data_IF_065034870454
#
_entry.id   IF_065034870454
#
_cell.length_a   1.000
_cell.length_b   1.000
_cell.length_c   1.000
_cell.angle_alpha   90.00
_cell.angle_beta   90.00
_cell.angle_gamma   90.00
#
_symmetry.space_group_name_H-M   'P 1'
#
loop_
_entity.id
_entity.type
_entity.pdbx_description
1 polymer ?
#
# COMPACT_ATOMS: atom_id res chain seq x y z
N UNK A 1 4.25 -7.13 17.42
CA UNK A 1 3.30 -7.89 16.59
C UNK A 1 2.75 -6.66 15.36
N UNK A 2 1.92 -7.29 14.59
CA UNK A 2 1.63 -6.62 13.82
C UNK A 2 0.39 -5.80 13.72
N UNK A 3 0.06 -4.81 13.69
CA UNK A 3 -1.40 -4.56 13.64
C UNK A 3 -2.48 -4.84 12.60
N UNK A 4 -3.24 -4.75 12.63
CA UNK A 4 -4.55 -5.38 11.84
C UNK A 4 -4.19 -4.49 10.38
N UNK A 5 -4.13 -3.43 10.46
CA UNK A 5 -4.14 -2.01 9.03
C UNK A 5 -3.00 -2.78 8.20
N UNK A 6 -1.98 -3.47 8.66
CA UNK A 6 -0.89 -3.50 8.33
C UNK A 6 -0.74 -4.34 7.16
N UNK A 7 -1.71 -5.52 7.62
CA UNK A 7 -2.26 -6.48 6.60
C UNK A 7 -2.90 -5.93 4.53
N UNK A 8 -3.22 -4.94 4.94
CA UNK A 8 -3.55 -4.05 4.24
C UNK A 8 -2.40 -4.13 3.39
N UNK A 9 -1.33 -3.12 3.81
CA UNK A 9 -0.01 -2.97 3.58
C UNK A 9 0.45 -3.73 2.86
N UNK A 10 1.23 -4.86 3.75
CA UNK A 10 1.45 -5.76 3.11
C UNK A 10 1.03 -6.70 1.81
N UNK A 11 -0.49 -6.97 1.66
CA UNK A 11 -1.05 -7.28 0.71
C UNK A 11 -0.82 -6.50 -0.25
N UNK A 12 -0.87 -5.63 -0.36
CA UNK A 12 -0.20 -4.03 -2.03
C UNK A 12 0.91 -4.57 -1.94
N UNK A 13 1.94 -4.79 -0.82
CA UNK A 13 2.97 -4.89 -1.44
C UNK A 13 3.20 -5.87 -1.90
N UNK A 14 2.61 -7.18 -1.89
CA UNK A 14 3.22 -8.55 -1.82
C UNK A 14 2.38 -8.24 -3.64
N UNK A 15 1.32 -8.14 -3.83
CA UNK A 15 0.68 -8.47 -4.74
C UNK A 15 1.26 -7.25 -5.86
N UNK A 16 2.04 -5.91 -5.94
CA UNK A 16 2.71 -5.37 -6.38
C UNK A 16 4.17 -6.07 -6.89
N UNK A 17 4.85 -6.95 -5.75
CA UNK A 17 5.94 -7.22 -5.72
C UNK A 17 5.97 -8.24 -6.98
N UNK A 18 5.12 -9.46 -6.79
CA UNK A 18 4.37 -10.34 -7.79
C UNK A 18 4.35 -10.50 -8.87
N UNK A 19 3.83 -9.21 -9.17
CA UNK A 19 3.08 -8.51 -10.59
C UNK A 19 1.59 -8.98 -10.15
N UNK A 20 1.54 -9.47 -9.26
CA UNK A 20 -0.56 -9.40 -9.26
C UNK A 20 -1.52 -8.41 -9.30
N UNK A 21 -0.99 -7.97 -9.00
CA UNK A 21 -1.19 -6.10 -8.21
C UNK A 21 -0.76 -5.02 -9.01
N UNK A 22 -1.25 -4.69 -10.69
CA UNK A 22 -0.29 -3.50 -11.46
C UNK A 22 -1.24 -2.48 -11.37
N UNK A 23 -0.29 -1.34 -12.16
CA UNK A 23 -0.15 -0.14 -11.74
C UNK A 23 -1.95 0.34 -12.55
N UNK A 24 -2.98 1.11 -11.98
CA UNK A 24 -3.71 1.37 -12.87
C UNK A 24 -4.72 0.16 -12.45
N UNK A 25 -4.49 -0.74 -12.08
CA UNK A 25 -5.92 -1.68 -11.94
C UNK A 25 -6.51 -1.74 -10.31
N UNK A 26 -8.17 -1.64 -10.43
CA UNK A 26 -8.86 -1.37 -9.33
C UNK A 26 -8.15 -2.53 -7.88
N UNK A 27 -8.40 -1.89 -6.94
CA UNK A 27 -8.72 -2.92 -5.42
C UNK A 27 -9.41 -3.39 -5.57
N UNK A 28 -9.55 -4.84 -4.46
CA UNK A 28 -10.71 -5.25 -3.60
C UNK A 28 -11.62 -3.88 -3.31
N UNK A 29 -12.57 -3.84 -2.91
CA UNK A 29 -13.55 -2.88 -2.61
C UNK A 29 -13.40 -3.22 -0.95
N UNK A 30 -13.76 -2.15 0.58
CA UNK A 30 -12.89 -2.60 1.36
C UNK A 30 -13.84 -3.56 2.26
N UNK A 31 -14.95 -3.78 1.67
CA UNK A 31 -15.63 -5.05 2.50
C UNK A 31 -14.92 -6.51 1.73
N UNK A 32 -14.68 -6.44 0.89
CA UNK A 32 -14.20 -7.67 0.47
C UNK A 32 -12.34 -7.84 0.89
N UNK A 33 -12.36 -6.88 0.54
CA UNK A 33 -10.49 -6.83 1.45
C UNK A 33 -10.59 -7.05 3.04
N UNK A 34 -11.71 -6.40 3.84
CA UNK A 34 -11.37 -6.79 4.79
C UNK A 34 -11.54 -8.51 5.07
N UNK A 35 -12.66 -9.19 4.61
CA UNK A 35 -12.53 -10.15 4.84
C UNK A 35 -11.89 -10.99 4.29
N UNK A 36 -11.19 -10.57 3.16
CA UNK A 36 -10.57 -11.81 2.42
C UNK A 36 -9.11 -11.92 3.48
N UNK A 37 -8.87 -10.69 3.71
CA UNK A 37 -7.64 -10.52 4.97
C UNK A 37 -7.78 -11.03 6.40
N UNK A 38 -9.61 -10.97 6.98
CA UNK A 38 -9.73 -11.63 8.16
C UNK A 38 -9.26 -10.25 9.69
N UNK A 39 -9.46 -9.30 8.96
CA UNK A 39 -9.68 -7.91 9.63
C UNK A 39 -11.00 -7.00 9.76
N UNK A 40 -10.94 -6.41 10.70
CA UNK A 40 -12.09 -5.50 10.49
C UNK A 40 -11.93 -4.33 9.71
N UNK A 41 -13.30 -4.08 8.82
CA UNK A 41 -13.76 -2.82 7.91
C UNK A 41 -12.62 -1.54 8.76
N UNK A 42 -12.95 -1.06 9.94
CA UNK A 42 -11.93 -0.16 9.67
C UNK A 42 -10.52 0.15 9.97
N UNK A 43 -9.82 -1.40 10.29
CA UNK A 43 -8.85 -1.67 9.84
C UNK A 43 -8.84 -1.77 8.53
N UNK A 44 -9.01 -2.39 7.29
CA UNK A 44 -9.09 -2.22 6.18
C UNK A 44 -8.90 -0.49 5.21
N UNK A 45 -10.25 0.34 5.96
CA UNK A 45 -9.91 1.85 6.26
C UNK A 45 -9.32 2.38 6.26
N UNK A 46 -8.41 2.18 7.63
CA UNK A 46 -7.38 2.68 8.01
C UNK A 46 -5.89 2.31 6.68
N UNK A 47 -5.48 1.14 6.36
CA UNK A 47 -4.50 0.54 6.00
C UNK A 47 -4.69 1.25 4.15
N UNK A 48 -5.84 0.88 3.61
CA UNK A 48 -6.01 2.02 2.48
C UNK A 48 -6.07 3.13 2.46
N UNK A 49 -6.11 4.04 3.58
CA UNK A 49 -5.83 5.43 3.57
C UNK A 49 -4.80 5.40 3.67
N UNK A 50 -3.76 4.74 4.67
CA UNK A 50 -2.46 4.65 4.75
C UNK A 50 -1.98 5.12 3.30
N UNK A 51 -2.21 3.67 2.65
CA UNK A 51 -1.46 3.61 1.22
C UNK A 51 -2.16 4.90 0.23
N UNK A 52 -3.33 5.39 0.52
CA UNK A 52 -3.79 6.76 -0.53
C UNK A 52 -2.62 7.86 0.05
N UNK A 53 -2.19 7.96 1.13
CA UNK A 53 -2.00 9.29 1.70
C UNK A 53 -0.04 9.26 1.46
N UNK A 54 -0.01 8.12 0.67
CA UNK A 54 1.76 7.87 0.30
C UNK A 54 1.24 7.75 -1.10
N UNK A 55 0.27 8.31 -1.75
CA UNK A 55 0.32 7.81 -3.40
C UNK A 55 0.27 6.82 -4.08
N UNK A 56 0.31 5.38 -3.38
CA UNK A 56 0.12 4.18 -3.97
C UNK A 56 -1.47 3.96 -4.37
N UNK A 57 -1.92 4.38 -3.49
CA UNK A 57 -3.72 3.83 -4.08
C UNK A 57 -4.23 5.61 -4.78
N UNK A 58 -4.85 5.49 -5.87
CA UNK A 58 -5.82 6.54 -5.64
C UNK A 58 -7.43 6.76 -5.65
N UNK A 59 -8.06 7.15 -4.59
CA UNK A 59 -9.75 7.10 -4.32
C UNK A 59 -10.09 7.90 -5.55
N UNK A 60 -11.23 7.10 -6.02
CA UNK A 60 -12.62 7.40 -7.46
C UNK A 60 -13.68 7.38 -6.30
N UNK A 61 -13.98 8.56 -6.67
CA UNK A 61 -15.35 8.92 -6.04
C UNK A 61 -16.27 7.84 -7.03
N UNK A 62 -17.06 6.92 -6.27
CA UNK A 62 -18.37 6.03 -6.79
C UNK A 62 -17.59 4.96 -7.22
N UNK A 63 -16.27 4.94 -7.58
CA UNK A 63 -15.82 3.69 -8.13
C UNK A 63 -14.79 3.08 -7.63
N UNK A 64 -14.07 3.72 -6.17
CA UNK A 64 -13.25 2.53 -5.75
C UNK A 64 -11.85 3.13 -5.40
N UNK A 65 -10.91 2.40 -5.32
CA UNK A 65 -9.07 2.44 -5.26
C UNK A 65 -8.87 2.13 -6.04
N UNK A 66 -7.78 2.71 -7.01
CA UNK A 66 -6.99 2.43 -8.07
C UNK A 66 -5.94 2.37 -8.02
N UNK A 67 -4.74 1.51 -8.11
CA UNK A 67 -3.10 1.42 -7.84
C UNK A 67 -2.84 2.54 -9.01
N UNK A 68 -2.33 3.84 -8.50
CA UNK A 68 -1.19 5.02 -8.66
C UNK A 68 -0.71 4.11 -9.88
N UNK A 69 -1.43 5.16 -11.16
CA UNK A 69 0.00 4.49 -13.14
C UNK A 69 1.17 4.74 -12.32
N UNK A 70 1.56 6.06 -11.61
CA UNK A 70 2.98 6.07 -11.52
C UNK A 70 3.72 5.98 -10.07
N UNK A 71 3.32 4.76 -9.99
CA UNK A 71 3.48 3.76 -8.11
C UNK A 71 4.82 3.03 -8.31
N UNK A 72 5.47 2.96 -9.47
CA UNK A 72 6.81 2.63 -9.59
C UNK A 72 7.81 3.96 -9.17
N UNK A 73 7.25 4.70 -9.54
CA UNK A 73 8.38 6.33 -9.48
C UNK A 73 8.00 6.51 -8.13
N UNK A 74 7.07 6.30 -7.57
CA UNK A 74 6.91 6.08 -5.89
C UNK A 74 7.84 5.05 -5.26
N UNK A 75 7.41 4.27 -5.67
CA UNK A 75 8.19 3.03 -4.93
C UNK A 75 9.93 3.15 -5.38
N UNK A 76 10.64 3.49 -6.55
CA UNK A 76 11.98 4.07 -6.69
C UNK A 76 12.17 4.85 -5.91
N UNK A 77 11.60 6.23 -5.40
CA UNK A 77 11.75 7.21 -4.44
C UNK A 77 11.95 6.62 -3.38
N UNK A 78 10.65 5.86 -2.76
CA UNK A 78 10.85 5.29 -1.03
C UNK A 78 12.69 4.93 -0.98
N UNK A 79 12.49 3.55 -2.09
CA UNK A 79 13.66 2.97 -1.86
C UNK A 79 15.20 3.72 -1.72
N UNK A 80 14.98 5.08 -2.86
CA UNK A 80 16.09 5.52 -2.72
C UNK A 80 16.27 6.54 -1.54
N UNK A 81 15.31 6.70 -0.71
CA UNK A 81 15.52 7.19 -0.01
C UNK A 81 15.89 6.46 1.41
N UNK A 82 15.57 5.74 1.44
CA UNK A 82 15.69 4.91 2.62
C UNK A 82 17.38 4.06 2.23
N UNK A 83 17.75 4.16 1.26
CA UNK A 83 19.51 3.61 0.89
C UNK A 83 20.08 4.84 1.24
N UNK A 84 19.54 5.85 0.95
CA UNK A 84 20.47 7.14 1.67
C UNK A 84 20.57 7.04 2.99
N UNK A 85 19.33 7.09 3.51
CA UNK A 85 19.67 7.15 5.17
C UNK A 85 20.42 5.86 5.91
N UNK A 86 20.08 4.43 4.91
CA UNK A 86 21.49 3.89 5.18
C UNK A 86 22.91 4.00 5.18
N UNK A 87 23.17 4.62 4.48
CA UNK A 87 24.50 5.14 3.82
C UNK A 87 24.95 6.15 4.86
N UNK A 88 24.20 7.04 5.46
CA UNK A 88 24.70 8.04 6.18
C UNK A 88 24.47 7.60 7.84
N UNK A 89 24.09 6.25 8.21
CA UNK A 89 24.00 5.96 9.15
C UNK A 89 22.53 6.38 10.15
N UNK A 90 22.04 6.97 9.63
CA UNK A 90 20.48 7.12 10.45
C UNK A 90 19.66 5.93 10.52
N UNK A 91 19.57 5.36 11.58
CA UNK A 91 18.64 4.71 11.89
C UNK A 91 19.37 2.77 11.89
N UNK A 92 20.79 3.04 11.32
CA UNK A 92 21.67 2.00 10.92
C UNK A 92 21.77 1.31 12.10
N UNK A 93 21.67 1.48 13.45
CA UNK A 93 21.98 0.41 14.41
C UNK A 93 21.01 0.36 15.82
#
# INVERSE_FOLDING_TARGET
MEKSYEKVIEYVKHGIGSGEIQAGEKLLPERELAQKLEISRNSAREGLRILENMGVLESQQGAGNYISGNFDEILAEMLSFMYILKKIGVGGH
#
